data_IF_582413921410
#
_entry.id   IF_582413921410
#
_cell.length_a   1.000
_cell.length_b   1.000
_cell.length_c   1.000
_cell.angle_alpha   90.00
_cell.angle_beta   90.00
_cell.angle_gamma   90.00
#
_symmetry.space_group_name_H-M   'P 1'
#
loop_
_entity.id
_entity.type
_entity.pdbx_description
1 polymer ?
#
# COMPACT_ATOMS: atom_id res chain seq x y z
N UNK A 1 1.70 -13.07 6.91
CA UNK A 1 3.08 -13.13 5.73
C UNK A 1 3.38 -11.64 6.24
N UNK A 2 4.54 -10.95 6.09
CA UNK A 2 4.53 -9.52 6.12
C UNK A 2 3.52 -8.68 6.52
N UNK A 3 2.56 -8.29 5.75
CA UNK A 3 1.71 -7.55 5.56
C UNK A 3 0.61 -7.85 7.20
N UNK A 4 0.26 -9.13 7.47
CA UNK A 4 -0.19 -9.60 9.17
C UNK A 4 0.66 -8.93 9.79
N UNK A 5 2.15 -8.78 10.06
CA UNK A 5 3.04 -8.33 10.68
C UNK A 5 3.04 -6.78 10.78
N UNK A 6 2.68 -5.95 9.42
CA UNK A 6 2.83 -4.66 9.86
C UNK A 6 1.44 -4.06 10.13
N UNK A 7 0.37 -4.83 9.74
CA UNK A 7 -1.19 -4.36 10.42
C UNK A 7 -0.82 -4.77 11.67
N UNK A 8 -0.21 -5.46 12.79
CA UNK A 8 0.14 -5.72 13.76
C UNK A 8 0.95 -4.86 14.67
N UNK A 9 2.40 -4.43 13.59
CA UNK A 9 2.90 -3.59 14.56
C UNK A 9 2.82 -2.47 14.21
N UNK A 10 1.97 -1.43 14.02
CA UNK A 10 1.52 -0.50 13.72
C UNK A 10 1.88 0.55 14.79
N UNK A 11 3.17 0.74 14.63
CA UNK A 11 3.46 1.87 14.99
C UNK A 11 3.38 3.20 13.92
N UNK A 12 2.91 3.43 13.30
CA UNK A 12 2.79 4.49 11.82
C UNK A 12 1.40 4.80 12.23
N UNK A 13 1.43 6.26 12.25
CA UNK A 13 0.30 7.46 13.16
C UNK A 13 -1.12 6.50 12.30
N UNK A 14 -1.38 6.36 13.43
CA UNK A 14 -3.02 6.30 13.98
C UNK A 14 -3.78 7.78 12.86
N UNK A 15 -4.80 7.27 12.05
CA UNK A 15 -5.47 7.80 11.49
C UNK A 15 -6.55 8.37 12.12
N UNK A 16 -7.60 9.01 12.17
CA UNK A 16 -9.02 9.24 13.11
C UNK A 16 -10.06 7.99 13.23
N UNK A 17 -9.42 7.20 12.14
CA UNK A 17 -10.55 5.87 11.58
C UNK A 17 -9.67 4.51 12.37
N UNK A 18 -8.88 4.80 13.12
CA UNK A 18 -8.48 3.50 13.68
C UNK A 18 -7.68 2.56 13.05
N UNK A 19 -7.45 2.86 11.68
CA UNK A 19 -6.26 1.97 11.10
C UNK A 19 -5.08 2.54 11.45
N UNK A 20 -4.11 1.78 11.45
CA UNK A 20 -2.26 1.76 11.64
C UNK A 20 -2.36 2.13 10.01
N UNK A 21 -2.20 2.97 9.77
CA UNK A 21 -1.55 3.89 8.29
C UNK A 21 -0.05 3.35 7.87
N UNK A 22 0.41 1.99 7.59
CA UNK A 22 1.32 1.43 6.94
C UNK A 22 1.96 2.48 5.71
N UNK A 23 3.13 2.54 5.16
CA UNK A 23 3.76 2.88 4.20
C UNK A 23 2.59 2.85 3.16
N UNK A 24 1.28 3.67 2.67
CA UNK A 24 0.37 3.89 1.68
C UNK A 24 1.04 3.40 0.10
N UNK A 25 1.83 3.90 -0.34
CA UNK A 25 3.37 3.47 -1.40
C UNK A 25 3.13 2.03 -2.05
N UNK A 26 2.99 1.10 -0.81
CA UNK A 26 3.49 -0.11 -0.80
C UNK A 26 2.02 -1.29 -0.42
N UNK A 27 1.21 -0.45 -0.08
CA UNK A 27 -0.23 -1.07 0.26
C UNK A 27 -0.64 -1.85 -1.08
N UNK A 28 -1.47 -3.18 -1.27
CA UNK A 28 -1.75 -3.96 -1.65
C UNK A 28 -3.68 -3.16 -2.02
N UNK A 29 -4.53 -3.70 -3.14
CA UNK A 29 -5.92 -2.88 -2.97
C UNK A 29 -6.68 -3.46 -2.12
N UNK A 30 -6.66 -4.49 -1.88
CA UNK A 30 -7.17 -5.09 -0.43
C UNK A 30 -6.78 -4.54 0.75
N UNK A 31 -5.58 -3.99 0.67
CA UNK A 31 -5.08 -3.13 1.77
C UNK A 31 -5.63 -2.12 2.61
N UNK A 32 -5.59 -1.37 1.09
CA UNK A 32 -6.42 0.02 0.55
C UNK A 32 -7.76 0.15 0.85
N UNK A 33 -8.42 -0.89 0.35
CA UNK A 33 -9.91 -0.79 0.97
C UNK A 33 -10.15 -1.30 1.80
N UNK A 34 -9.13 -1.36 3.24
CA UNK A 34 -9.48 -2.25 4.70
C UNK A 34 -10.67 -3.69 4.30
N UNK A 35 -9.96 -4.21 3.45
CA UNK A 35 -10.80 -5.72 3.42
C UNK A 35 -10.29 -6.63 4.55
N UNK A 36 -10.67 -7.33 5.54
CA UNK A 36 -10.73 -8.51 6.58
C UNK A 36 -9.92 -9.08 5.76
N UNK A 37 -9.93 -9.73 4.46
CA UNK A 37 -9.61 -10.93 4.33
C UNK A 37 -8.06 -11.21 3.34
N UNK A 38 -7.02 -10.69 4.14
CA UNK A 38 -5.74 -10.35 3.21
C UNK A 38 -4.81 -11.60 3.25
N UNK A 39 -4.51 -11.74 1.95
CA UNK A 39 -3.89 -12.93 1.87
C UNK A 39 -2.45 -12.51 1.59
N UNK A 40 -1.66 -13.94 1.34
CA UNK A 40 -0.47 -13.85 0.87
C UNK A 40 -0.32 -12.89 -0.45
N UNK A 41 -1.24 -12.75 -1.54
CA UNK A 41 -1.33 -11.79 -2.55
C UNK A 41 -0.66 -9.94 -1.91
N UNK A 42 -1.13 -10.20 -0.71
CA UNK A 42 -1.06 -8.34 -0.48
C UNK A 42 0.89 -8.17 -0.41
N UNK A 43 0.98 -9.16 -0.14
CA UNK A 43 2.68 -9.42 -0.02
C UNK A 43 3.72 -9.68 -1.21
N UNK A 44 2.68 -10.28 -2.03
CA UNK A 44 3.59 -10.13 -3.48
C UNK A 44 3.13 -8.71 -4.01
N UNK A 45 1.75 -8.43 -3.99
CA UNK A 45 1.94 -6.64 -4.57
C UNK A 45 2.81 -5.99 -4.18
N UNK A 46 3.41 -5.54 -2.50
CA UNK A 46 4.18 -5.13 -2.01
C UNK A 46 5.15 -5.13 -2.52
N UNK A 47 6.12 -6.31 -2.86
CA UNK A 47 7.21 -6.60 -3.78
C UNK A 47 7.24 -5.86 -5.16
N UNK A 48 6.12 -5.83 -5.55
CA UNK A 48 6.20 -5.40 -7.26
C UNK A 48 6.10 -3.84 -6.81
N UNK A 49 5.39 -3.45 -5.89
CA UNK A 49 5.79 -2.17 -5.99
C UNK A 49 7.34 -1.48 -5.65
N UNK A 50 7.95 -2.32 -4.91
CA UNK A 50 9.41 -2.26 -4.69
C UNK A 50 10.22 -2.53 -5.79
N UNK A 51 10.05 -3.12 -6.67
CA UNK A 51 10.43 -3.89 -7.66
C UNK A 51 10.25 -2.82 -8.93
N UNK A 52 8.88 -2.01 -9.05
CA UNK A 52 8.67 -0.66 -10.18
C UNK A 52 9.85 0.42 -9.61
N UNK A 53 9.40 0.26 -8.49
CA UNK A 53 9.93 1.91 -7.96
C UNK A 53 12.01 1.88 -7.92
N UNK A 54 12.93 0.43 -7.83
CA UNK A 54 13.88 0.21 -8.48
C UNK A 54 14.26 0.47 -9.85
N UNK A 55 13.26 0.19 -10.57
CA UNK A 55 13.16 0.17 -12.06
C UNK A 55 12.96 2.07 -12.34
N UNK A 56 11.85 2.19 -11.84
CA UNK A 56 11.25 3.89 -12.15
C UNK A 56 11.79 4.72 -11.20
N UNK A 57 12.62 5.05 -10.54
CA UNK A 57 12.92 5.74 -9.46
C UNK A 57 12.17 5.86 -8.34
N UNK A 58 10.90 5.53 -8.35
CA UNK A 58 9.95 6.17 -7.67
C UNK A 58 8.77 4.83 -7.82
N UNK A 59 8.02 4.85 -6.41
CA UNK A 59 6.75 4.10 -6.60
C UNK A 59 5.68 4.04 -7.73
N UNK A 60 4.86 3.15 -7.77
CA UNK A 60 3.79 3.24 -8.98
C UNK A 60 2.72 4.28 -9.03
N UNK A 61 2.48 4.13 -7.67
CA UNK A 61 1.46 5.25 -7.38
C UNK A 61 2.04 6.29 -6.26
N UNK A 62 2.12 7.73 -6.40
CA UNK A 62 2.51 8.21 -5.70
C UNK A 62 1.24 9.57 -5.26
N UNK A 63 1.37 10.59 -4.22
CA UNK A 63 0.20 11.34 -4.66
C UNK A 63 0.46 12.65 -3.49
N UNK A 64 -0.19 14.30 -3.21
CA UNK A 64 0.21 14.91 -2.11
C UNK A 64 -0.15 14.67 -0.98
N UNK A 65 -0.82 13.75 -0.65
CA UNK A 65 -1.32 13.05 0.72
C UNK A 65 -1.79 11.54 0.76
N UNK A 66 -1.85 10.67 1.74
CA UNK A 66 -1.52 9.35 1.78
C UNK A 66 -3.41 8.56 0.94
N UNK A 67 -4.04 9.65 1.43
CA UNK A 67 -5.74 9.20 1.13
C UNK A 67 -5.51 9.72 -0.93
N UNK A 68 -4.48 10.69 -1.25
CA UNK A 68 -4.53 10.59 -2.49
C UNK A 68 -4.01 9.24 -2.93
N UNK A 69 -2.95 8.85 -2.40
CA UNK A 69 -2.10 7.67 -2.80
C UNK A 69 -3.40 5.80 -2.95
N UNK A 70 -3.74 5.97 -1.57
CA UNK A 70 -4.75 5.35 -1.52
C UNK A 70 -5.76 4.98 -3.00
N UNK A 71 -6.59 5.93 -3.41
CA UNK A 71 -7.47 6.55 -4.27
C UNK A 71 -6.58 6.09 -5.19
N UNK A 72 -5.21 6.39 -5.49
CA UNK A 72 -4.94 5.68 -7.31
C UNK A 72 -4.86 4.26 -7.22
N UNK A 73 -4.57 3.64 -6.02
CA UNK A 73 -3.99 2.68 -6.10
C UNK A 73 -5.47 1.77 -5.82
N UNK A 74 -6.37 2.28 -5.51
CA UNK A 74 -7.99 1.63 -6.16
C UNK A 74 -8.24 2.00 -7.48
N UNK A 75 -8.17 3.04 -8.01
CA UNK A 75 -8.82 3.93 -9.24
C UNK A 75 -7.50 3.82 -10.66
N UNK A 76 -6.59 3.73 -10.50
CA UNK A 76 -5.65 4.11 -11.19
C UNK A 76 -4.82 2.35 -11.95
N UNK A 77 -4.13 2.40 -12.88
CA UNK A 77 -3.22 1.66 -13.19
C UNK A 77 -1.75 2.37 -13.10
N UNK A 78 -0.76 1.81 -12.69
CA UNK A 78 0.37 2.39 -12.72
C UNK A 78 1.12 2.91 -14.15
N UNK A 79 1.85 3.80 -14.00
CA UNK A 79 2.44 4.45 -15.31
C UNK A 79 3.54 3.12 -15.98
N UNK A 80 3.15 3.34 -17.41
CA UNK A 80 4.38 2.00 -17.77
C UNK A 80 5.66 2.46 -18.18
N UNK A 81 6.48 1.34 -17.43
CA UNK A 81 7.98 1.84 -17.33
C UNK A 81 8.77 1.46 -18.54
#
# INVERSE_FOLDING_TARGET
GIALAISAAGGGRMTETGLSLGTPHYMSPEQASADRDLTARSDIYSLGCVLYEMLAGQPPHTGPSAQSVLVRILTESPRPL
#
